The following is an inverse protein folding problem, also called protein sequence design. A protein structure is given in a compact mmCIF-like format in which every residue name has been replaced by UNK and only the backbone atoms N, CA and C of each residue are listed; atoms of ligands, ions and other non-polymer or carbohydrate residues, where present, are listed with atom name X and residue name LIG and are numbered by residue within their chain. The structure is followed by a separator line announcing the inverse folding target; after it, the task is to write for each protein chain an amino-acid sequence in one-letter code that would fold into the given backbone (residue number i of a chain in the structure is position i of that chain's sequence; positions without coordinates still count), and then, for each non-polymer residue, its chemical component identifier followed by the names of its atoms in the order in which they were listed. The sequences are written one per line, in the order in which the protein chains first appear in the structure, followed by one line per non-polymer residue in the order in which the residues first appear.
data_IF_595044626041
#
_entry.id   IF_595044626041
#
_cell.length_a   1.000
_cell.length_b   1.000
_cell.length_c   1.000
_cell.angle_alpha   90.00
_cell.angle_beta   90.00
_cell.angle_gamma   90.00
#
_symmetry.space_group_name_H-M   'P 1'
#
loop_
_entity.id
_entity.type
_entity.pdbx_description
1 polymer ?
#
# COMPACT_ATOMS: atom_id res chain seq x y z
N UNK A 1 2.78 11.69 8.35
CA UNK A 1 3.77 11.29 7.16
C UNK A 1 3.83 9.74 6.97
N UNK A 2 4.19 8.92 8.16
CA UNK A 2 4.35 7.26 7.87
C UNK A 2 2.24 7.07 7.75
N UNK A 3 1.69 7.31 8.15
CA UNK A 3 0.27 6.83 7.91
C UNK A 3 0.16 7.21 6.77
N UNK A 4 0.07 8.75 6.27
CA UNK A 4 -0.26 8.67 4.69
C UNK A 4 0.62 8.17 3.51
N UNK A 5 2.20 8.07 3.79
CA UNK A 5 2.64 6.59 2.93
C UNK A 5 1.89 5.33 3.16
N UNK A 6 1.87 4.72 4.35
CA UNK A 6 0.86 4.31 4.56
C UNK A 6 -0.58 3.90 3.62
N UNK A 7 -1.36 4.88 3.85
CA UNK A 7 -2.30 5.42 2.91
C UNK A 7 -2.75 5.33 1.56
N UNK A 8 -1.75 6.04 1.14
CA UNK A 8 -1.08 5.76 -0.29
C UNK A 8 -0.61 4.58 -0.97
N UNK A 9 -0.12 3.74 -0.50
CA UNK A 9 0.35 2.54 -0.60
C UNK A 9 -0.93 1.59 -0.84
N UNK A 10 -1.53 1.58 -0.07
CA UNK A 10 -3.09 1.06 -0.31
C UNK A 10 -3.97 1.80 -1.22
N UNK A 11 -4.26 2.67 -1.51
CA UNK A 11 -5.06 3.40 -2.14
C UNK A 11 -4.36 3.23 -3.83
N UNK A 12 -3.10 2.74 -3.68
CA UNK A 12 -2.56 2.40 -5.08
C UNK A 12 -2.59 1.02 -4.98
N UNK A 13 -2.34 0.23 -4.35
CA UNK A 13 -2.63 -1.23 -4.08
C UNK A 13 -4.04 -2.15 -4.72
N UNK A 14 -5.00 -1.59 -4.27
CA UNK A 14 -5.98 -1.91 -3.64
C UNK A 14 -7.21 -0.89 -4.81
N UNK A 15 -6.15 -0.14 -5.94
CA UNK A 15 -6.95 1.11 -6.71
C UNK A 15 -8.12 1.49 -5.86
N UNK A 16 -8.26 2.10 -4.88
CA UNK A 16 -9.36 2.58 -4.22
C UNK A 16 -9.39 3.91 -4.95
N UNK A 17 -8.76 4.51 -5.22
CA UNK A 17 -9.11 6.02 -6.19
C UNK A 17 -9.92 5.80 -6.98
N UNK A 18 -9.79 4.82 -8.34
CA UNK A 18 -10.30 4.54 -9.24
C UNK A 18 -11.85 4.35 -8.49
N UNK A 19 -11.99 2.85 -7.82
CA UNK A 19 -13.04 2.67 -7.73
C UNK A 19 -13.81 3.91 -6.60
N UNK A 20 -13.81 4.74 -5.65
CA UNK A 20 -14.31 5.72 -5.08
C UNK A 20 -14.67 6.88 -6.45
N UNK A 21 -13.63 7.32 -7.52
CA UNK A 21 -14.26 8.20 -8.68
C UNK A 21 -15.11 7.80 -9.62
N UNK A 22 -15.58 6.17 -9.61
CA UNK A 22 -16.15 5.41 -10.76
C UNK A 22 -17.72 5.35 -9.53
N UNK A 23 -17.65 5.33 -8.33
CA UNK A 23 -18.83 5.07 -7.77
C UNK A 23 -19.69 6.63 -7.23
N UNK A 24 -18.47 7.97 -7.55
CA UNK A 24 -19.72 9.40 -7.42
C UNK A 24 -20.04 9.56 -8.82
N UNK A 25 -19.83 8.67 -9.63
CA UNK A 25 -20.42 8.73 -11.22
C UNK A 25 -21.43 7.98 -11.09
N UNK A 26 -22.08 7.10 -10.15
CA UNK A 26 -22.92 5.99 -10.31
C UNK A 26 -22.72 5.07 -10.68
N UNK A 27 -21.30 4.68 -10.87
CA UNK A 27 -20.72 3.28 -11.47
C UNK A 27 -20.42 2.38 -10.11
N UNK A 28 -20.79 1.40 -9.64
CA UNK A 28 -20.34 0.04 -9.12
C UNK A 28 -19.09 -0.87 -9.27
N UNK A 29 -18.10 -0.68 -9.08
CA UNK A 29 -17.46 -1.08 -9.54
C UNK A 29 -16.55 -2.52 -9.14
N UNK A 30 -17.75 -3.51 -8.87
CA UNK A 30 -17.45 -4.50 -8.01
C UNK A 30 -16.79 -5.69 -8.59
N UNK A 31 -16.17 -5.76 -9.78
CA UNK A 31 -14.88 -6.08 -10.35
C UNK A 31 -13.68 -5.90 -9.83
N UNK A 32 -13.55 -4.44 -9.34
CA UNK A 32 -12.59 -4.32 -8.61
C UNK A 32 -12.03 -5.39 -7.22
N UNK A 33 -13.43 -5.92 -6.67
CA UNK A 33 -12.74 -6.87 -5.83
C UNK A 33 -12.58 -8.32 -6.09
N UNK A 34 -12.76 -8.44 -7.17
CA UNK A 34 -12.27 -9.78 -8.01
C UNK A 34 -10.54 -10.04 -7.94
N UNK A 35 -10.37 -11.35 -7.90
CA UNK A 35 -9.09 -11.74 -7.59
C UNK A 35 -8.37 -10.69 -8.93
N UNK A 36 -8.57 -11.42 -10.28
CA UNK A 36 -8.55 -10.48 -11.56
C UNK A 36 -8.06 -8.92 -11.60
N UNK A 37 -8.64 -8.48 -10.89
CA UNK A 37 -8.85 -6.95 -10.91
C UNK A 37 -8.70 -6.31 -10.03
N UNK A 38 -8.75 -6.67 -8.35
CA UNK A 38 -8.73 -6.11 -7.49
C UNK A 38 -7.08 -5.56 -7.13
N UNK A 39 -6.23 -5.36 -8.35
CA UNK A 39 -4.69 -5.26 -8.08
C UNK A 39 -4.28 -6.41 -7.14
N UNK A 40 -3.10 -6.18 -6.15
CA UNK A 40 -1.81 -6.49 -5.87
C UNK A 40 -2.73 -6.17 -4.01
N UNK A 41 -2.17 -7.73 -3.44
CA UNK A 41 -2.50 -7.03 -1.62
C UNK A 41 -0.68 -6.82 -1.04
N UNK A 42 -0.98 -6.37 0.28
CA UNK A 42 0.35 -5.78 0.77
C UNK A 42 0.41 -7.05 1.51
N UNK A 43 0.17 -8.26 2.02
CA UNK A 43 0.26 -9.22 2.22
C UNK A 43 0.96 -10.10 1.71
N UNK A 44 1.76 -10.78 2.29
CA UNK A 44 3.33 -11.26 1.31
C UNK A 44 3.94 -10.85 -0.10
N UNK A 45 3.69 -9.37 -0.14
CA UNK A 45 4.16 -8.55 -0.84
C UNK A 45 5.74 -8.07 -0.57
N UNK A 46 6.57 -8.16 -1.37
CA UNK A 46 7.91 -7.21 -1.11
C UNK A 46 8.05 -5.57 -1.16
N UNK A 47 8.22 -5.07 0.25
CA UNK A 47 8.09 -3.58 0.19
C UNK A 47 9.58 -3.48 0.29
N UNK A 48 9.90 -2.15 -0.17
CA UNK A 48 11.51 -1.96 0.23
C UNK A 48 11.51 -0.40 0.28
N UNK A 49 12.53 -0.14 0.85
CA UNK A 49 11.96 1.33 1.97
C UNK A 49 13.79 1.93 1.42
N UNK A 50 13.54 2.69 0.73
CA UNK A 50 14.84 3.73 0.44
C UNK A 50 14.79 4.69 1.19
N UNK A 51 16.05 5.12 2.18
CA UNK A 51 15.55 5.86 3.76
C UNK A 51 14.91 4.92 5.18
N UNK A 52 15.81 4.68 6.07
CA UNK A 52 15.43 3.98 7.06
C UNK A 52 15.33 4.91 8.07
N UNK A 53 15.31 6.40 8.24
CA UNK A 53 15.04 7.05 9.43
C UNK A 53 14.10 6.84 10.28
N UNK A 54 13.64 7.84 10.84
CA UNK A 54 12.11 7.88 12.18
C UNK A 54 11.07 7.64 10.83
N UNK A 55 11.07 7.82 10.03
CA UNK A 55 9.24 7.93 9.37
C UNK A 55 9.27 6.26 8.68
N UNK A 56 10.81 5.56 8.44
CA UNK A 56 10.83 4.58 7.32
C UNK A 56 10.79 3.44 8.53
N UNK A 57 11.34 3.97 9.51
CA UNK A 57 10.95 2.34 10.47
C UNK A 57 9.44 2.35 11.04
N UNK A 58 8.81 3.30 11.08
CA UNK A 58 7.30 3.29 11.66
C UNK A 58 6.60 2.86 9.85
N UNK A 59 6.53 3.10 8.96
CA UNK A 59 6.58 2.04 7.50
C UNK A 59 6.92 0.74 7.62
N UNK A 60 8.17 0.67 7.98
CA UNK A 60 8.79 -0.55 7.97
C UNK A 60 7.36 -1.66 8.91
N UNK A 61 7.48 -1.08 10.05
CA UNK A 61 6.62 -1.69 11.36
C UNK A 61 5.23 -2.09 11.07
N UNK A 62 4.34 -1.18 9.94
CA UNK A 62 3.42 -1.34 9.91
C UNK A 62 3.33 -2.33 9.32
N UNK A 63 3.95 -2.12 7.72
CA UNK A 63 4.19 -3.29 6.54
C UNK A 63 4.57 -4.52 6.90
N UNK A 64 5.31 -4.85 7.96
CA UNK A 64 5.43 -5.98 8.68
C UNK A 64 4.12 -6.66 9.09
N UNK A 65 3.25 -5.48 9.84
CA UNK A 65 1.95 -6.27 10.17
C UNK A 65 0.71 -6.35 9.79
N UNK A 66 1.29 -5.91 8.18
CA UNK A 66 0.46 -6.58 7.39
C UNK A 66 0.65 -7.70 6.69
N UNK A 67 2.06 -8.40 6.74
CA UNK A 67 2.29 -9.45 6.57
C UNK A 67 3.36 -9.74 5.27
N UNK A 68 4.01 -8.23 4.79
CA UNK A 68 4.81 -8.18 3.64
C UNK A 68 6.36 -8.48 4.05
N UNK A 69 7.15 -8.54 3.14
CA UNK A 69 8.41 -8.55 3.48
C UNK A 69 8.72 -7.44 3.15
N UNK A 70 9.75 -6.72 4.25
CA UNK A 70 10.18 -5.70 4.36
C UNK A 70 12.02 -5.57 3.57
N UNK A 71 12.11 -4.72 3.29
CA UNK A 71 13.48 -4.35 2.54
C UNK A 71 14.47 -3.35 2.65
N UNK A 72 14.99 -2.44 3.34
CA UNK A 72 15.59 -1.58 3.93
C UNK A 72 16.60 -1.22 2.85
N UNK A 73 17.27 0.05 2.55
CA UNK A 73 18.42 0.72 1.85
C UNK A 73 18.68 2.22 2.44
N UNK A 74 19.56 2.27 3.20
CA UNK A 74 19.76 3.41 4.12
C UNK A 74 21.72 3.57 3.89
N UNK A 75 21.97 4.42 3.25
CA UNK A 75 23.21 4.64 3.24
C UNK A 75 24.21 5.09 4.59
N UNK A 76 23.45 5.64 5.76
CA UNK A 76 23.83 6.02 6.91
C UNK A 76 23.10 4.95 7.92
N UNK A 77 22.61 3.75 7.66
CA UNK A 77 22.21 2.93 8.99
C UNK A 77 23.22 2.03 9.20
#
# INVERSE_FOLDING_TARGET
AAEFAVGLMLAAMRRITAADAELKRGVWRGDLYAYEESGGELGGATVGLVGYGAIGRIVARVMRAFGARVLAADPYA
#
